data_IF_548261129340
#
_entry.id   IF_548261129340
#
_cell.length_a   1.000
_cell.length_b   1.000
_cell.length_c   1.000
_cell.angle_alpha   90.00
_cell.angle_beta   90.00
_cell.angle_gamma   90.00
#
_symmetry.space_group_name_H-M   'P 1'
#
loop_
_entity.id
_entity.type
_entity.pdbx_description
1 polymer ?
#
# COMPACT_ATOMS: atom_id res chain seq x y z
N UNK A 1 -60.31 14.19 35.51
CA UNK A 1 -59.12 14.56 34.36
C UNK A 1 -57.92 14.59 35.65
N UNK A 2 -57.13 13.63 35.48
CA UNK A 2 -56.00 14.11 36.24
C UNK A 2 -54.77 12.97 35.83
N UNK A 3 -54.05 13.17 34.88
CA UNK A 3 -52.98 12.43 33.86
C UNK A 3 -52.13 12.37 35.24
N UNK A 4 -51.06 10.76 35.26
CA UNK A 4 -50.48 10.45 35.95
C UNK A 4 -49.38 10.14 35.05
N UNK A 5 -48.11 11.18 35.45
CA UNK A 5 -46.85 11.53 34.87
C UNK A 5 -46.19 9.78 34.85
N UNK A 6 -45.96 9.60 34.35
CA UNK A 6 -45.00 8.42 34.45
C UNK A 6 -43.12 8.94 33.93
N UNK A 7 -42.82 9.29 34.92
CA UNK A 7 -41.25 9.47 34.54
C UNK A 7 -40.54 8.49 34.26
N UNK A 8 -40.50 8.09 32.89
CA UNK A 8 -39.42 7.28 32.72
C UNK A 8 -38.33 7.60 32.97
N UNK A 9 -37.21 7.32 33.45
CA UNK A 9 -35.58 7.74 33.66
C UNK A 9 -35.04 7.07 31.72
N UNK A 10 -35.27 7.72 31.35
CA UNK A 10 -34.37 7.53 29.76
C UNK A 10 -32.82 7.15 30.33
N UNK A 11 -31.99 5.94 30.37
CA UNK A 11 -30.69 5.97 30.32
C UNK A 11 -30.77 6.41 28.67
N UNK A 12 -29.95 7.61 28.56
CA UNK A 12 -29.40 8.19 27.81
C UNK A 12 -28.36 7.39 27.38
N UNK A 13 -27.58 5.88 27.20
CA UNK A 13 -26.76 5.57 26.51
C UNK A 13 -25.69 6.71 25.31
N UNK A 14 -25.03 7.49 26.05
CA UNK A 14 -24.24 8.22 25.20
C UNK A 14 -23.60 7.32 24.18
N UNK A 15 -24.20 7.28 23.26
CA UNK A 15 -23.41 6.57 21.75
C UNK A 15 -21.82 7.16 21.55
N UNK A 16 -21.46 8.23 22.30
CA UNK A 16 -20.31 8.44 21.94
C UNK A 16 -19.22 8.16 22.72
N UNK A 17 -19.18 6.97 23.79
CA UNK A 17 -18.59 6.46 24.21
C UNK A 17 -17.68 5.28 24.11
N UNK A 18 -17.91 4.70 22.90
CA UNK A 18 -17.30 3.18 22.96
C UNK A 18 -16.50 3.12 21.08
N UNK A 19 -16.20 4.07 21.29
CA UNK A 19 -14.94 4.23 20.01
C UNK A 19 -14.10 5.36 20.05
N UNK A 20 -13.07 5.56 21.17
CA UNK A 20 -12.14 6.42 21.55
C UNK A 20 -10.89 6.34 21.15
N UNK A 21 -10.98 4.15 20.70
CA UNK A 21 -9.33 3.84 20.19
C UNK A 21 -9.81 3.51 18.59
N UNK A 22 -8.63 4.15 18.11
CA UNK A 22 -8.71 3.76 16.44
C UNK A 22 -8.02 2.83 16.26
N UNK A 23 -6.83 2.16 16.90
CA UNK A 23 -6.29 0.96 17.08
C UNK A 23 -7.57 -0.34 17.39
N UNK A 24 -7.95 0.11 18.30
CA UNK A 24 -9.06 -0.97 18.22
C UNK A 24 -10.22 -1.33 17.16
N UNK A 25 -10.51 0.11 16.68
CA UNK A 25 -11.52 0.42 15.31
C UNK A 25 -10.98 -0.33 13.95
N UNK A 26 -9.42 -0.25 13.90
CA UNK A 26 -8.59 -0.86 13.04
C UNK A 26 -8.28 -2.32 12.91
N UNK A 27 -8.23 -2.81 14.41
CA UNK A 27 -8.23 -4.09 14.71
C UNK A 27 -9.24 -5.03 13.83
N UNK A 28 -10.55 -4.66 14.31
CA UNK A 28 -11.86 -5.30 14.66
C UNK A 28 -12.56 -5.13 12.86
N UNK A 29 -12.13 -4.09 12.04
CA UNK A 29 -12.28 -4.07 10.64
C UNK A 29 -11.59 -5.23 9.99
N UNK A 30 -10.07 -5.27 9.98
CA UNK A 30 -9.04 -6.26 9.63
C UNK A 30 -9.72 -7.59 9.91
N UNK A 31 -10.17 -7.88 11.10
CA UNK A 31 -10.66 -9.21 11.34
C UNK A 31 -12.09 -9.45 10.23
N UNK A 32 -12.80 -8.29 10.11
CA UNK A 32 -14.00 -8.52 9.66
C UNK A 32 -13.43 -8.59 7.92
N UNK A 33 -12.58 -7.68 7.48
CA UNK A 33 -12.41 -8.10 5.99
C UNK A 33 -11.49 -9.43 5.73
N UNK A 34 -10.74 -10.01 6.98
CA UNK A 34 -10.17 -11.10 6.66
C UNK A 34 -11.32 -12.69 6.55
N UNK A 35 -12.60 -12.27 7.55
CA UNK A 35 -13.67 -13.61 7.17
C UNK A 35 -14.11 -13.23 5.95
N UNK A 36 -14.52 -11.60 5.08
CA UNK A 36 -14.80 -11.57 4.41
C UNK A 36 -14.35 -11.93 3.24
N UNK A 37 -12.73 -11.79 3.12
CA UNK A 37 -11.77 -12.57 2.32
C UNK A 37 -12.45 -14.08 2.00
N UNK A 38 -11.87 -14.65 3.53
CA UNK A 38 -12.13 -16.32 3.46
C UNK A 38 -13.60 -16.48 2.89
N UNK A 39 -14.84 -16.05 2.94
CA UNK A 39 -15.83 -16.44 1.69
C UNK A 39 -15.60 -15.73 0.74
N UNK A 40 -14.57 -15.52 0.29
CA UNK A 40 -14.80 -14.67 -1.46
C UNK A 40 -13.96 -15.80 -1.79
N UNK A 41 -12.86 -16.47 -1.39
CA UNK A 41 -11.88 -17.01 -1.76
C UNK A 41 -12.08 -18.65 -1.83
N UNK A 42 -12.85 -19.42 -0.85
CA UNK A 42 -13.13 -20.58 -0.46
C UNK A 42 -14.25 -20.97 -1.53
N UNK A 43 -13.90 -21.84 -1.93
CA UNK A 43 -14.99 -22.73 -2.54
C UNK A 43 -16.09 -23.83 -1.84
N UNK A 44 -15.08 -24.58 -0.63
CA UNK A 44 -16.36 -25.39 0.08
C UNK A 44 -16.09 -24.69 1.66
N UNK A 45 -16.76 -25.28 2.66
CA UNK A 45 -16.44 -24.93 3.93
C UNK A 45 -15.80 -25.19 5.02
N UNK A 46 -14.80 -26.58 4.38
CA UNK A 46 -13.38 -26.83 4.67
C UNK A 46 -12.23 -25.75 5.03
N UNK A 47 -12.00 -25.62 3.15
CA UNK A 47 -11.38 -24.02 3.20
C UNK A 47 -11.85 -23.07 4.14
N UNK A 48 -12.70 -22.79 4.25
CA UNK A 48 -13.42 -21.74 4.77
C UNK A 48 -13.13 -21.25 6.41
N UNK A 49 -13.22 -22.94 6.92
CA UNK A 49 -12.95 -23.37 8.40
C UNK A 49 -11.63 -22.83 8.62
N UNK A 50 -10.60 -23.19 7.94
CA UNK A 50 -9.19 -23.28 7.67
C UNK A 50 -8.54 -22.04 7.44
N UNK A 51 -9.34 -21.29 6.62
CA UNK A 51 -8.64 -19.86 6.62
C UNK A 51 -9.23 -19.03 8.10
N UNK A 52 -10.71 -19.27 8.16
CA UNK A 52 -10.85 -18.51 9.81
C UNK A 52 -9.88 -18.76 11.35
N UNK A 53 -9.96 -20.23 11.00
CA UNK A 53 -8.49 -20.40 11.90
C UNK A 53 -7.26 -19.72 11.84
N UNK A 54 -6.67 -19.48 10.87
CA UNK A 54 -5.79 -18.56 10.38
C UNK A 54 -5.51 -17.41 10.32
N UNK A 55 -6.66 -16.52 9.84
CA UNK A 55 -7.28 -15.44 9.99
C UNK A 55 -6.27 -14.56 10.98
N UNK A 56 -5.48 -13.41 10.08
CA UNK A 56 -5.03 -12.47 11.43
C UNK A 56 -4.01 -13.32 12.28
N UNK A 57 -3.37 -14.49 12.04
CA UNK A 57 -1.90 -15.54 12.64
C UNK A 57 -0.78 -14.59 11.32
N UNK A 58 0.25 -14.42 12.04
CA UNK A 58 1.53 -14.26 11.38
C UNK A 58 1.91 -15.36 10.54
N UNK A 59 2.34 -15.58 9.36
CA UNK A 59 3.05 -16.57 8.75
C UNK A 59 3.46 -17.13 8.91
N UNK A 60 4.80 -16.56 9.66
CA UNK A 60 5.69 -17.57 10.72
C UNK A 60 5.41 -18.92 11.98
N UNK A 61 4.09 -18.63 12.44
CA UNK A 61 3.35 -18.90 13.07
C UNK A 61 2.38 -20.21 12.66
N UNK A 62 2.45 -20.75 11.48
CA UNK A 62 1.43 -21.42 10.52
C UNK A 62 2.39 -21.98 9.80
N UNK A 63 2.32 -23.27 9.62
CA UNK A 63 2.75 -24.33 9.09
C UNK A 63 1.93 -24.25 7.83
N UNK A 64 2.54 -23.85 6.66
CA UNK A 64 2.30 -23.93 5.45
C UNK A 64 1.84 -25.25 4.65
N UNK A 65 2.94 -25.98 4.86
CA UNK A 65 2.65 -27.75 4.13
C UNK A 65 1.37 -28.33 4.38
N UNK A 66 0.82 -28.05 5.51
CA UNK A 66 -0.53 -29.20 5.83
C UNK A 66 -1.63 -28.06 5.90
N UNK A 67 -1.86 -26.78 5.02
CA UNK A 67 -2.73 -25.88 5.32
C UNK A 67 -3.69 -25.95 3.54
N UNK A 68 -4.41 -25.72 3.10
CA UNK A 68 -5.33 -24.99 1.78
C UNK A 68 -4.38 -23.46 1.79
N UNK A 69 -3.59 -23.57 0.38
CA UNK A 69 -3.00 -22.46 -0.09
C UNK A 69 -3.79 -20.90 0.17
N UNK A 70 -5.23 -21.02 -0.22
CA UNK A 70 -5.73 -20.04 0.42
C UNK A 70 -5.98 -19.52 1.57
N UNK A 71 -5.29 -20.12 2.47
CA UNK A 71 -4.80 -19.79 4.11
C UNK A 71 -4.34 -18.49 4.02
N UNK A 72 -3.34 -18.57 2.85
CA UNK A 72 -1.66 -17.32 2.97
C UNK A 72 -2.89 -16.18 2.39
N UNK A 73 -4.18 -16.23 1.81
CA UNK A 73 -4.24 -14.86 1.55
C UNK A 73 -4.88 -14.04 3.06
N UNK A 74 -5.09 -14.64 3.89
CA UNK A 74 -5.56 -14.03 5.30
C UNK A 74 -4.34 -14.02 6.47
N UNK A 75 -3.12 -14.88 6.35
CA UNK A 75 -2.06 -14.06 7.16
C UNK A 75 -1.56 -12.92 7.25
N UNK A 76 -1.17 -13.15 8.10
CA UNK A 76 -0.13 -11.34 8.42
C UNK A 76 0.95 -11.75 7.92
N UNK A 77 1.40 -10.99 7.02
CA UNK A 77 3.16 -10.89 6.66
C UNK A 77 3.67 -10.23 7.25
N UNK A 78 4.43 -10.34 8.09
CA UNK A 78 5.47 -8.55 8.82
C UNK A 78 6.07 -8.29 7.61
N UNK A 79 6.54 -7.25 8.01
CA UNK A 79 7.80 -6.87 7.15
C UNK A 79 9.11 -7.29 6.85
N UNK A 80 9.97 -7.71 8.13
CA UNK A 80 11.00 -8.66 8.29
C UNK A 80 11.01 -9.96 7.41
N UNK A 81 9.84 -10.53 7.81
CA UNK A 81 9.63 -11.57 6.69
C UNK A 81 9.52 -11.16 5.28
N UNK A 82 8.67 -10.54 4.66
CA UNK A 82 8.75 -10.00 3.41
C UNK A 82 9.97 -9.75 2.85
N UNK A 83 10.96 -8.80 3.80
CA UNK A 83 12.42 -8.69 3.41
C UNK A 83 13.52 -9.88 3.32
N UNK A 84 13.31 -10.73 3.71
CA UNK A 84 14.21 -12.12 3.37
C UNK A 84 13.96 -12.77 2.77
N UNK A 85 12.37 -12.95 2.49
CA UNK A 85 11.50 -13.94 1.38
C UNK A 85 10.53 -13.09 0.81
N UNK A 86 11.13 -12.39 -0.26
CA UNK A 86 10.27 -11.64 -1.71
C UNK A 86 10.33 -12.11 -2.81
N UNK A 87 11.12 -13.50 -2.95
CA UNK A 87 11.81 -14.17 -4.48
C UNK A 87 10.42 -15.22 -5.12
N UNK A 88 11.11 -15.25 -6.56
CA UNK A 88 9.88 -15.51 -7.35
C UNK A 88 9.59 -17.05 -6.86
N UNK A 89 10.79 -17.96 -6.16
CA UNK A 89 10.36 -19.50 -5.79
C UNK A 89 9.85 -19.58 -4.10
N UNK A 90 9.61 -18.21 -3.44
CA UNK A 90 8.94 -18.77 -2.04
C UNK A 90 7.88 -19.17 -2.34
N UNK A 91 7.25 -20.28 -1.25
CA UNK A 91 5.98 -21.27 -1.47
C UNK A 91 5.23 -19.87 -1.08
N UNK A 92 5.29 -19.26 -0.46
CA UNK A 92 3.87 -17.73 0.16
C UNK A 92 3.81 -17.56 -1.11
N UNK A 93 4.73 -17.02 -1.86
CA UNK A 93 4.50 -15.84 -2.96
C UNK A 93 3.59 -17.07 -4.01
N UNK A 94 4.47 -18.32 -4.32
CA UNK A 94 3.63 -19.38 -5.73
C UNK A 94 2.08 -19.35 -5.29
N UNK A 95 2.01 -19.74 -3.99
CA UNK A 95 0.38 -20.01 -3.29
C UNK A 95 -0.43 -18.70 -3.83
N UNK A 96 -0.35 -17.00 -3.46
CA UNK A 96 -0.72 -16.45 -3.91
C UNK A 96 -0.75 -16.07 -5.33
N UNK A 97 -0.10 -16.04 -5.73
CA UNK A 97 0.96 -16.24 -7.08
C UNK A 97 -1.02 -16.89 -8.06
N UNK A 98 -0.88 -18.15 -7.46
CA UNK A 98 -2.15 -18.88 -8.09
C UNK A 98 -2.98 -18.85 -8.03
N UNK A 99 -3.32 -17.58 -6.74
CA UNK A 99 -5.03 -16.90 -6.50
C UNK A 99 -4.91 -15.74 -7.10
N UNK A 100 -3.74 -15.18 -7.49
CA UNK A 100 -4.28 -13.74 -8.47
C UNK A 100 -5.19 -13.68 -9.44
N UNK A 101 -4.76 -14.38 -10.89
CA UNK A 101 -6.01 -14.61 -11.76
C UNK A 101 -7.71 -14.72 -11.11
N UNK A 102 -8.16 -15.47 -9.98
CA UNK A 102 -9.48 -15.66 -9.44
C UNK A 102 -9.53 -14.35 -9.39
N UNK A 103 -8.81 -13.92 -8.13
CA UNK A 103 -9.01 -12.46 -7.61
C UNK A 103 -9.72 -11.38 -8.86
N UNK A 104 -8.85 -11.27 -9.90
CA UNK A 104 -8.71 -10.60 -10.71
C UNK A 104 -10.06 -10.30 -11.55
N UNK A 105 -10.16 -12.13 -11.98
CA UNK A 105 -11.42 -12.32 -12.55
C UNK A 105 -12.63 -11.82 -12.02
N UNK A 106 -12.89 -12.48 -10.75
CA UNK A 106 -14.01 -12.07 -9.78
C UNK A 106 -14.24 -10.35 -9.86
N UNK A 107 -13.30 -9.25 -9.56
CA UNK A 107 -13.20 -7.74 -9.68
C UNK A 107 -13.60 -7.44 -11.03
N UNK A 108 -13.70 -8.10 -12.18
CA UNK A 108 -13.80 -7.74 -13.26
C UNK A 108 -15.19 -8.28 -13.59
N UNK A 109 -15.85 -9.00 -13.31
CA UNK A 109 -17.23 -9.42 -12.99
C UNK A 109 -18.07 -8.23 -11.95
N UNK A 110 -17.43 -7.86 -11.00
CA UNK A 110 -17.63 -6.89 -10.22
C UNK A 110 -18.06 -5.64 -10.76
N UNK A 111 -17.18 -4.99 -11.66
CA UNK A 111 -17.26 -4.13 -12.07
C UNK A 111 -18.15 -3.99 -13.56
N UNK A 112 -18.47 -5.01 -14.26
CA UNK A 112 -19.28 -5.46 -15.50
C UNK A 112 -20.40 -5.19 -15.00
N UNK A 113 -20.79 -5.71 -13.71
CA UNK A 113 -22.02 -6.07 -13.18
C UNK A 113 -22.85 -4.63 -12.60
N UNK A 114 -21.88 -4.03 -12.23
CA UNK A 114 -22.26 -2.59 -11.72
C UNK A 114 -22.46 -1.62 -12.54
N UNK A 115 -21.72 -1.43 -13.33
CA UNK A 115 -22.36 -0.60 -14.70
C UNK A 115 -23.48 -0.85 -15.60
N UNK A 116 -24.37 -2.38 -14.73
CA UNK A 116 -25.84 -2.57 -15.25
C UNK A 116 -26.37 -1.58 -14.53
N UNK A 117 -26.28 -1.72 -13.23
CA UNK A 117 -26.90 -0.89 -12.08
C UNK A 117 -26.52 0.26 -11.71
N UNK A 118 -26.30 0.95 -12.70
CA UNK A 118 -26.11 3.05 -12.88
C UNK A 118 -27.71 3.49 -12.02
N UNK A 119 -28.72 2.81 -11.40
CA UNK A 119 -29.96 4.00 -10.70
C UNK A 119 -29.83 3.67 -9.28
N UNK A 120 -29.09 3.20 -8.36
CA UNK A 120 -28.74 3.36 -6.59
C UNK A 120 -27.26 3.65 -6.33
N UNK A 121 -27.39 4.73 -5.45
CA UNK A 121 -26.52 5.27 -4.88
C UNK A 121 -25.96 4.40 -3.56
N UNK A 122 -25.08 4.46 -3.14
CA UNK A 122 -24.55 4.72 -1.45
C UNK A 122 -23.98 3.14 -1.16
N UNK A 123 -23.77 2.13 -1.96
CA UNK A 123 -23.58 0.84 -1.14
C UNK A 123 -21.67 0.69 -1.15
N UNK A 124 -21.04 0.87 -0.40
CA UNK A 124 -19.63 0.44 -0.20
C UNK A 124 -19.35 -1.05 -0.94
N UNK A 125 -18.90 -1.26 -1.66
CA UNK A 125 -18.50 -2.25 -2.32
C UNK A 125 -17.58 -3.26 -1.63
N UNK A 126 -17.85 -4.72 -1.75
CA UNK A 126 -16.92 -5.92 -1.64
C UNK A 126 -15.41 -5.17 -1.65
N UNK A 127 -14.98 -4.24 -3.00
CA UNK A 127 -13.70 -4.41 -3.40
C UNK A 127 -13.57 -2.84 -2.85
N UNK A 128 -14.56 -2.38 -2.17
CA UNK A 128 -13.85 -0.51 -1.41
C UNK A 128 -13.31 -1.08 -0.09
N UNK A 129 -13.88 -1.95 0.62
CA UNK A 129 -14.16 -2.48 1.54
C UNK A 129 -12.04 -3.51 2.01
N UNK A 130 -11.70 -4.06 0.79
CA UNK A 130 -10.35 -4.54 0.72
C UNK A 130 -9.31 -3.48 0.35
N UNK A 131 -10.16 -3.04 -0.29
CA UNK A 131 -8.78 -1.25 -0.98
C UNK A 131 -8.73 -0.58 0.06
N UNK A 132 -9.61 -0.20 0.75
CA UNK A 132 -9.69 0.76 2.31
C UNK A 132 -9.01 0.07 3.28
N UNK A 133 -8.84 -1.26 3.67
CA UNK A 133 -7.81 -2.41 4.58
C UNK A 133 -6.83 -2.54 4.01
N UNK A 134 -6.44 -2.16 2.70
CA UNK A 134 -5.30 -2.89 2.32
C UNK A 134 -4.39 -1.22 2.09
N UNK A 135 -5.29 -0.41 2.06
CA UNK A 135 -4.25 0.83 2.33
C UNK A 135 -3.90 1.10 3.70
N UNK A 136 -4.78 1.05 4.68
CA UNK A 136 -4.76 0.78 6.24
C UNK A 136 -2.91 0.03 6.59
N UNK A 137 -3.68 -1.70 5.54
CA UNK A 137 -2.34 -2.45 6.18
C UNK A 137 -0.90 -2.06 5.42
N UNK A 138 -1.36 -1.20 4.25
CA UNK A 138 0.12 -0.41 3.63
C UNK A 138 0.65 0.37 4.61
N UNK A 139 -0.18 1.33 5.01
CA UNK A 139 0.34 2.47 6.45
C UNK A 139 1.00 1.69 7.66
N UNK A 140 0.26 0.88 8.29
CA UNK A 140 0.83 -0.20 9.17
C UNK A 140 1.87 -0.22 8.93
N UNK A 141 2.43 -1.18 7.80
CA UNK A 141 3.79 -1.64 7.21
C UNK A 141 4.48 -0.81 7.24
N UNK A 142 4.46 0.49 6.64
CA UNK A 142 5.14 1.40 6.76
C UNK A 142 5.42 2.46 8.39
N UNK A 143 4.30 2.63 8.41
CA UNK A 143 4.55 3.55 9.91
C UNK A 143 5.03 2.37 11.20
N UNK A 144 4.62 1.06 11.26
CA UNK A 144 4.49 0.94 12.70
C UNK A 144 6.07 -0.39 12.68
N UNK A 145 6.81 -0.09 13.51
CA UNK A 145 8.07 -1.21 13.51
C UNK A 145 7.72 -2.62 13.55
N UNK A 146 6.77 -3.10 13.79
CA UNK A 146 6.14 -4.44 14.00
C UNK A 146 4.99 -4.60 12.75
N UNK A 147 5.15 -3.50 11.95
CA UNK A 147 3.93 -3.47 10.88
C UNK A 147 4.36 -4.99 10.13
N UNK A 148 2.55 -4.99 9.44
CA UNK A 148 2.46 -5.83 8.55
C UNK A 148 1.57 -5.73 7.73
N UNK A 149 1.20 -6.62 7.03
CA UNK A 149 0.59 -6.49 5.48
C UNK A 149 -0.62 -7.72 5.39
N UNK A 150 -1.01 -8.06 4.94
CA UNK A 150 -1.93 -8.94 4.56
C UNK A 150 -1.57 -9.90 3.31
N UNK A 151 -1.82 -11.41 2.87
CA UNK A 151 -1.58 -11.90 1.95
C UNK A 151 -2.63 -11.45 1.07
N UNK A 152 -3.43 -11.34 0.59
CA UNK A 152 -4.63 -10.99 -0.53
C UNK A 152 -4.21 -9.17 -0.90
N UNK A 153 -3.62 -8.13 0.21
CA UNK A 153 -3.10 -7.21 -0.10
C UNK A 153 -2.20 -7.08 -1.13
N UNK A 154 -1.54 -7.74 -1.43
CA UNK A 154 -0.77 -8.07 -2.30
C UNK A 154 -0.85 -8.22 -3.95
N UNK A 155 -2.38 -8.62 -3.74
CA UNK A 155 -3.53 -9.16 -5.19
C UNK A 155 -4.32 -7.64 -5.17
N UNK A 156 -4.77 -6.79 -3.99
CA UNK A 156 -5.83 -6.12 -4.20
C UNK A 156 -5.04 -4.92 -3.92
N UNK A 157 -3.52 -4.14 -3.59
CA UNK A 157 -3.28 -2.83 -4.16
C UNK A 157 -2.89 -3.31 -5.18
N UNK A 158 -2.41 -3.84 -6.21
CA UNK A 158 -2.23 -3.46 -7.70
C UNK A 158 -3.81 -3.65 -8.68
N UNK A 159 -4.80 -4.17 -7.94
CA UNK A 159 -6.19 -4.31 -8.12
C UNK A 159 -6.20 -2.73 -8.24
N UNK A 160 -6.75 -2.02 -7.36
CA UNK A 160 -6.92 -0.66 -6.52
C UNK A 160 -6.13 0.37 -7.46
N UNK A 161 -4.40 0.01 -8.11
CA UNK A 161 -4.17 1.01 -8.63
C UNK A 161 -4.52 0.81 -9.98
N UNK A 162 -4.63 -0.45 -10.30
CA UNK A 162 -5.37 -0.66 -12.14
C UNK A 162 -6.51 0.07 -12.09
N UNK A 163 -7.19 0.38 -11.05
CA UNK A 163 -9.44 0.61 -11.29
C UNK A 163 -8.59 2.41 -10.63
N UNK A 164 -7.83 2.70 -9.65
CA UNK A 164 -8.01 3.94 -9.66
C UNK A 164 -6.44 4.67 -9.20
N UNK A 165 -5.56 5.14 -10.07
CA UNK A 165 -4.23 5.30 -10.31
C UNK A 165 -4.22 6.81 -9.02
N UNK A 166 -5.00 6.86 -8.24
CA UNK A 166 -4.96 7.66 -7.43
C UNK A 166 -4.93 7.01 -5.72
N UNK A 167 -4.92 5.92 -6.04
CA UNK A 167 -4.58 4.67 -4.77
C UNK A 167 -3.01 4.85 -5.11
N UNK A 168 -2.08 4.33 -6.29
CA UNK A 168 -0.91 4.50 -6.11
C UNK A 168 -0.23 5.94 -6.00
N UNK A 169 -0.43 7.01 -6.04
CA UNK A 169 -0.36 8.46 -5.72
C UNK A 169 -0.17 8.55 -3.85
N UNK A 170 -1.05 7.68 -3.66
CA UNK A 170 -1.61 7.53 -1.92
C UNK A 170 -0.34 6.88 -1.45
N UNK A 171 -0.12 5.86 -1.85
CA UNK A 171 0.96 4.83 -1.55
C UNK A 171 1.95 5.29 -1.86
N UNK A 172 2.52 6.03 -2.32
CA UNK A 172 3.78 6.97 -2.40
C UNK A 172 3.88 8.24 -1.72
N UNK A 173 2.61 9.06 -1.55
CA UNK A 173 2.67 9.85 -0.38
C UNK A 173 2.68 9.15 1.36
N UNK A 174 2.18 8.08 0.94
CA UNK A 174 2.29 7.58 2.80
C UNK A 174 4.09 7.48 2.80
N UNK A 175 4.27 6.87 1.77
CA UNK A 175 5.64 6.93 2.08
C UNK A 175 6.95 7.74 2.31
N UNK A 176 6.62 8.80 1.43
CA UNK A 176 7.23 10.54 1.51
C UNK A 176 6.60 11.14 2.91
N UNK A 177 5.25 10.58 3.32
CA UNK A 177 5.42 11.79 4.61
C UNK A 177 5.59 10.37 5.84
N UNK A 178 7.33 10.31 5.73
CA UNK A 178 7.62 9.33 6.78
C UNK A 178 7.66 9.84 8.06
N UNK A 179 7.04 11.14 8.44
CA UNK A 179 7.16 11.24 10.12
C UNK A 179 5.59 11.57 10.41
N UNK A 180 4.54 11.41 8.98
CA UNK A 180 2.82 11.79 9.03
C UNK A 180 2.46 13.24 9.93
N UNK A 181 3.34 14.10 8.72
CA UNK A 181 3.11 15.64 9.38
C UNK A 181 2.40 16.24 8.31
N UNK A 182 1.86 15.56 7.25
CA UNK A 182 0.41 15.78 6.53
C UNK A 182 -0.62 15.04 6.48
N UNK A 183 -0.12 13.54 6.31
CA UNK A 183 -1.49 12.99 6.06
C UNK A 183 -1.76 11.89 7.18
N UNK A 184 -2.85 11.75 7.72
CA UNK A 184 -3.31 10.57 8.86
C UNK A 184 -4.10 9.70 7.55
N UNK A 185 -3.86 8.38 8.17
CA UNK A 185 -4.81 7.44 7.73
C UNK A 185 -6.12 7.93 6.95
N UNK A 186 -7.27 8.54 7.76
CA UNK A 186 -8.43 8.90 7.30
C UNK A 186 -8.32 10.37 5.84
N UNK A 187 -6.81 11.04 6.23
CA UNK A 187 -6.43 11.86 4.83
C UNK A 187 -6.25 11.06 3.86
N UNK A 188 -5.12 9.88 3.96
CA UNK A 188 -4.51 9.02 2.71
C UNK A 188 -5.82 8.34 2.04
N UNK A 189 -7.15 7.93 2.61
CA UNK A 189 -8.45 7.18 2.10
C UNK A 189 -8.79 7.94 1.55
N UNK A 190 -8.96 9.60 1.81
CA UNK A 190 -9.47 10.52 1.13
C UNK A 190 -8.78 10.90 -0.19
N UNK A 191 -7.76 10.83 -0.05
CA UNK A 191 -6.70 10.94 -1.34
C UNK A 191 -6.94 10.02 -2.46
N UNK A 192 -7.09 8.64 -2.20
CA UNK A 192 -7.19 7.35 -2.73
C UNK A 192 -8.65 7.70 -3.63
N UNK A 193 -9.37 7.78 -2.72
CA UNK A 193 -11.22 7.26 -3.02
C UNK A 193 -11.83 8.55 -3.39
N UNK A 194 -11.26 9.57 -3.12
CA UNK A 194 -12.52 10.59 -3.41
C UNK A 194 -11.98 11.18 -5.01
N UNK A 195 -12.98 12.26 -5.78
CA UNK A 195 -12.93 12.40 -6.95
C UNK A 195 -11.84 13.49 -6.82
N UNK A 196 -10.76 13.65 -7.73
CA UNK A 196 -9.35 14.69 -7.59
C UNK A 196 -10.32 16.05 -7.79
N UNK A 197 -10.46 16.72 -6.62
CA UNK A 197 -11.10 18.39 -6.90
C UNK A 197 -9.31 19.39 -7.39
N UNK A 198 -9.70 20.76 -8.05
CA UNK A 198 -8.26 21.76 -7.99
C UNK A 198 -7.48 21.57 -6.47
N UNK A 199 -8.09 21.98 -5.39
CA UNK A 199 -7.53 22.15 -4.32
C UNK A 199 -6.77 21.16 -4.05
N UNK A 200 -7.20 20.12 -3.96
CA UNK A 200 -6.57 18.40 -3.70
C UNK A 200 -5.56 18.58 -4.62
N UNK A 201 -5.33 18.61 -5.59
CA UNK A 201 -4.47 18.12 -7.08
C UNK A 201 -3.58 19.50 -6.54
N UNK A 202 -3.95 20.58 -6.18
CA UNK A 202 -2.80 21.79 -5.58
C UNK A 202 -1.93 21.78 -4.43
N UNK A 203 -2.84 20.93 -3.19
CA UNK A 203 -2.40 20.61 -2.53
C UNK A 203 -1.18 19.36 -2.15
N UNK A 204 -1.76 18.32 -3.21
CA UNK A 204 -0.71 16.94 -2.85
C UNK A 204 0.17 17.77 -4.13
N UNK A 205 0.58 18.29 -5.07
CA UNK A 205 1.60 19.01 -5.57
C UNK A 205 2.44 20.13 -4.97
N UNK A 206 1.74 21.16 -3.83
CA UNK A 206 2.46 21.70 -2.97
C UNK A 206 3.39 20.77 -2.32
N UNK A 207 2.92 20.02 -1.34
CA UNK A 207 3.78 18.43 -1.36
C UNK A 207 4.85 17.85 -1.66
N UNK A 208 4.62 17.76 -2.55
CA UNK A 208 5.49 16.75 -3.59
C UNK A 208 6.58 17.59 -4.15
N UNK A 209 6.42 19.02 -4.19
CA UNK A 209 7.42 20.15 -4.31
C UNK A 209 8.05 20.55 -3.04
N UNK A 210 7.50 20.59 -2.01
CA UNK A 210 8.28 20.56 -0.78
C UNK A 210 9.31 19.61 -0.26
N UNK A 211 8.44 18.07 -0.46
CA UNK A 211 9.21 17.21 -0.35
C UNK A 211 10.66 16.91 -1.02
N UNK A 212 10.68 17.25 -2.18
CA UNK A 212 11.10 17.61 -3.49
C UNK A 212 12.55 18.39 -3.38
N UNK A 213 12.20 19.65 -2.65
CA UNK A 213 13.01 20.25 -2.35
C UNK A 213 13.69 20.38 -1.10
N UNK A 214 13.21 19.67 0.31
CA UNK A 214 14.02 19.23 0.97
C UNK A 214 15.65 19.02 0.87
N UNK A 215 16.23 19.96 1.28
CA UNK A 215 17.62 19.80 1.61
C UNK A 215 18.68 19.55 2.60
N UNK A 216 17.61 19.31 3.92
CA UNK A 216 18.34 19.15 5.04
C UNK A 216 18.30 17.93 5.92
N UNK A 217 17.26 17.32 5.53
CA UNK A 217 16.77 15.70 6.08
C UNK A 217 17.07 14.74 4.85
N UNK A 218 17.77 13.40 5.67
CA UNK A 218 17.79 12.82 5.02
C UNK A 218 16.77 11.36 5.00
N UNK A 219 15.49 11.57 3.81
CA UNK A 219 14.72 10.72 3.52
C UNK A 219 14.82 9.43 4.37
N UNK A 220 13.56 8.72 4.78
CA UNK A 220 13.83 7.31 5.15
C UNK A 220 14.04 6.25 4.50
N UNK A 221 15.63 6.04 4.32
CA UNK A 221 15.87 4.81 3.05
C UNK A 221 15.22 3.60 3.79
N UNK A 222 15.58 3.04 5.04
CA UNK A 222 15.37 1.47 5.32
C UNK A 222 13.63 1.84 5.17
N UNK A 223 12.65 2.27 5.27
CA UNK A 223 11.16 2.50 4.88
C UNK A 223 10.98 2.34 3.61
N UNK A 224 12.14 2.96 2.28
CA UNK A 224 11.99 2.70 1.39
C UNK A 224 12.60 1.48 0.47
N UNK A 225 13.23 0.79 1.59
CA UNK A 225 13.73 -0.46 0.84
C UNK A 225 12.73 -1.59 1.16
N UNK A 226 11.72 -1.59 2.60
CA UNK A 226 11.14 -2.17 3.22
C UNK A 226 9.93 -2.34 1.72
N UNK A 227 9.67 -1.12 1.45
CA UNK A 227 8.45 -0.87 0.72
C UNK A 227 8.87 -1.40 -0.98
N UNK A 228 10.04 -1.04 -1.35
CA UNK A 228 10.57 -1.75 -2.68
C UNK A 228 10.30 -3.21 -2.66
N UNK A 229 11.30 -4.16 -1.40
CA UNK A 229 10.70 -5.44 -1.45
C UNK A 229 9.35 -6.26 -1.48
N UNK A 230 8.48 -5.59 -0.96
CA UNK A 230 7.03 -5.59 -0.33
C UNK A 230 6.85 -5.46 -2.18
N UNK A 231 7.06 -4.54 -2.86
CA UNK A 231 6.25 -4.17 -4.63
C UNK A 231 7.39 -5.18 -5.04
N UNK A 232 8.35 -5.44 -4.73
CA UNK A 232 8.59 -7.41 -5.71
C UNK A 232 8.41 -8.17 -5.51
N UNK A 233 7.73 -8.52 -4.22
CA UNK A 233 7.06 -9.56 -3.91
C UNK A 233 5.44 -9.82 -4.55
N UNK A 234 5.43 -7.97 -4.42
CA UNK A 234 3.73 -7.86 -5.11
C UNK A 234 3.94 -8.01 -6.52
N UNK A 235 5.01 -7.85 -7.13
CA UNK A 235 5.28 -7.78 -8.80
C UNK A 235 5.72 -9.46 -8.69
N UNK A 236 5.61 -10.58 -8.25
CA UNK A 236 5.88 -11.92 -8.43
C UNK A 236 5.05 -12.21 -8.31
N UNK A 237 4.00 -12.10 -7.15
CA UNK A 237 2.40 -12.34 -7.33
C UNK A 237 1.65 -12.49 -8.07
N UNK A 238 1.56 -10.79 -8.39
CA UNK A 238 0.45 -10.73 -10.24
C UNK A 238 1.55 -10.88 -11.37
N UNK A 239 2.44 -11.66 -11.71
CA UNK A 239 3.14 -11.68 -12.12
C UNK A 239 2.69 -12.17 -13.81
N UNK A 240 1.54 -13.15 -13.51
CA UNK A 240 0.83 -13.12 -14.66
C UNK A 240 -0.44 -12.27 -15.76
N UNK A 241 -0.59 -10.99 -14.73
CA UNK A 241 -1.60 -10.34 -14.98
C UNK A 241 -1.00 -8.48 -15.49
N UNK A 242 -0.28 -8.81 -16.46
CA UNK A 242 0.00 -7.83 -16.81
C UNK A 242 -0.22 -6.17 -16.68
N UNK A 243 -0.95 -5.75 -16.88
CA UNK A 243 -2.28 -4.72 -16.67
C UNK A 243 -2.12 -3.93 -14.81
N UNK A 244 -1.94 -5.39 -13.74
CA UNK A 244 -1.61 -5.49 -12.69
C UNK A 244 -0.05 -4.73 -12.56
N UNK A 245 0.29 -5.39 -13.05
CA UNK A 245 2.34 -5.57 -12.67
C UNK A 245 3.05 -4.31 -13.56
N UNK A 246 2.11 -3.58 -14.62
CA UNK A 246 2.76 -1.91 -14.76
C UNK A 246 3.10 -1.09 -13.70
N UNK A 247 1.62 -1.14 -13.22
CA UNK A 247 1.16 -0.18 -12.02
C UNK A 247 2.29 -0.55 -10.41
N UNK A 248 2.77 -1.64 -10.06
CA UNK A 248 3.51 -1.78 -9.47
C UNK A 248 5.03 -1.89 -9.84
N UNK A 249 5.44 -2.04 -11.27
CA UNK A 249 7.00 -1.01 -11.91
C UNK A 249 7.12 0.16 -11.89
N UNK A 250 5.88 0.45 -12.18
CA UNK A 250 5.84 1.92 -12.09
C UNK A 250 6.18 2.83 -10.36
N UNK A 251 5.53 1.90 -9.73
CA UNK A 251 5.59 2.66 -8.04
C UNK A 251 7.14 2.29 -8.02
N UNK A 252 7.36 1.57 -8.08
CA UNK A 252 9.20 0.87 -7.85
C UNK A 252 10.03 1.67 -8.74
N UNK A 253 9.57 1.71 -9.80
CA UNK A 253 10.72 3.23 -10.47
C UNK A 253 10.67 4.56 -9.70
N UNK A 254 9.70 5.23 -9.55
CA UNK A 254 9.63 6.08 -8.63
C UNK A 254 10.30 6.21 -7.25
N UNK A 255 9.72 5.44 -6.83
CA UNK A 255 10.92 5.36 -5.09
C UNK A 255 11.97 5.15 -5.56
N UNK A 256 12.52 4.52 -6.26
CA UNK A 256 14.37 3.75 -7.05
C UNK A 256 14.46 5.15 -7.16
N UNK A 257 13.90 5.57 -8.46
CA UNK A 257 14.54 7.18 -8.68
C UNK A 257 14.78 8.09 -7.41
N UNK A 258 13.68 8.11 -6.29
CA UNK A 258 13.23 9.48 -5.81
C UNK A 258 14.39 9.04 -4.55
N UNK A 259 14.88 7.96 -3.98
CA UNK A 259 15.43 7.23 -2.74
C UNK A 259 16.88 7.24 -3.10
N UNK A 260 17.27 6.83 -4.58
CA UNK A 260 18.39 6.18 -5.16
C UNK A 260 19.02 5.01 -4.60
N UNK A 261 18.02 4.14 -4.77
CA UNK A 261 17.84 2.62 -4.35
C UNK A 261 18.56 2.23 -5.64
N UNK A 262 19.11 2.43 -6.72
CA UNK A 262 19.38 1.80 -8.02
C UNK A 262 18.16 0.88 -8.72
N UNK A 263 18.68 0.14 -9.71
CA UNK A 263 17.59 -0.25 -10.70
C UNK A 263 17.05 0.15 -11.76
N UNK A 264 16.78 1.45 -11.61
CA UNK A 264 16.03 2.70 -12.34
C UNK A 264 15.50 2.26 -13.29
N UNK A 265 16.51 1.83 -14.62
CA UNK A 265 16.61 1.69 -16.02
C UNK A 265 15.55 0.61 -16.42
N UNK A 266 16.09 -0.51 -15.01
CA UNK A 266 15.71 -1.74 -15.45
C UNK A 266 14.38 -1.98 -15.12
N UNK A 267 13.44 -1.24 -13.94
CA UNK A 267 12.04 -1.01 -13.80
C UNK A 267 11.75 -0.08 -14.79
N UNK A 268 12.26 0.86 -15.50
CA UNK A 268 12.02 1.87 -16.52
C UNK A 268 11.47 0.88 -17.59
N UNK A 269 12.39 0.02 -18.16
CA UNK A 269 12.28 -1.19 -19.07
C UNK A 269 11.05 -2.39 -18.92
N UNK A 270 11.12 -2.46 -17.78
CA UNK A 270 9.85 -4.00 -17.23
C UNK A 270 8.82 -2.80 -17.47
N UNK A 271 8.20 -1.66 -17.21
CA UNK A 271 7.28 -1.23 -17.42
C UNK A 271 6.86 -1.07 -18.83
N UNK A 272 7.84 -0.38 -19.38
CA UNK A 272 7.16 -0.03 -20.45
C UNK A 272 7.45 -1.12 -21.36
N UNK A 273 8.03 -1.88 -21.42
CA UNK A 273 7.78 -3.53 -22.03
C UNK A 273 6.30 -3.81 -21.92
N UNK A 274 5.13 -3.38 -20.88
CA UNK A 274 4.16 -3.91 -20.54
C UNK A 274 3.13 -2.37 -21.49
N UNK A 275 3.39 -1.21 -21.01
CA UNK A 275 2.55 -0.31 -21.32
C UNK A 275 3.76 0.71 -21.71
N UNK A 276 4.08 1.30 -23.14
CA UNK A 276 5.05 2.16 -23.67
C UNK A 276 4.38 3.64 -23.03
N UNK A 277 3.22 3.55 -22.81
CA UNK A 277 2.33 5.40 -22.39
C UNK A 277 2.04 5.51 -21.02
N UNK A 278 2.44 4.31 -20.23
CA UNK A 278 2.94 4.66 -18.39
C UNK A 278 3.03 5.69 -18.23
N UNK A 279 2.44 7.13 -17.89
CA UNK A 279 2.78 8.44 -17.97
C UNK A 279 3.40 8.66 -16.50
N UNK A 280 3.59 7.78 -15.33
CA UNK A 280 4.28 8.08 -14.20
C UNK A 280 6.26 7.53 -14.60
N UNK A 281 6.50 6.38 -15.30
CA UNK A 281 7.98 5.84 -16.10
C UNK A 281 7.82 6.65 -16.63
N UNK A 282 7.34 7.45 -17.60
CA UNK A 282 8.24 8.05 -18.54
C UNK A 282 8.66 9.42 -17.87
N UNK A 283 7.71 9.89 -16.73
CA UNK A 283 8.41 11.15 -16.24
C UNK A 283 9.27 10.53 -15.79
N UNK A 284 9.70 9.59 -15.08
CA UNK A 284 10.56 9.14 -13.83
C UNK A 284 11.91 8.85 -14.85
N UNK A 285 11.70 8.27 -16.38
CA UNK A 285 12.88 8.10 -17.71
C UNK A 285 13.43 9.47 -17.33
N UNK A 286 12.37 10.00 -17.85
CA UNK A 286 13.50 11.60 -18.24
C UNK A 286 13.49 12.15 -17.47
N UNK A 287 13.49 12.89 -16.10
CA UNK A 287 13.54 12.86 -14.76
C UNK A 287 15.33 12.34 -14.91
N UNK A 288 15.50 11.04 -14.39
CA UNK A 288 16.95 10.24 -14.41
C UNK A 288 17.94 10.66 -15.85
N UNK A 289 17.38 10.26 -16.96
CA UNK A 289 18.40 10.66 -18.04
C UNK A 289 18.95 12.21 -18.26
N UNK A 290 18.15 13.29 -17.47
CA UNK A 290 18.20 14.23 -17.60
C UNK A 290 18.98 14.93 -15.86
N UNK A 291 19.31 14.03 -15.35
CA UNK A 291 19.80 14.11 -13.58
C UNK A 291 19.13 14.76 -12.82
N UNK A 292 17.74 14.78 -13.39
CA UNK A 292 17.10 15.89 -12.10
C UNK A 292 16.97 14.88 -10.80
N UNK A 293 17.04 15.18 -9.91
CA UNK A 293 17.17 14.46 -8.39
C UNK A 293 16.37 15.05 -7.23
N UNK A 294 15.98 14.74 -6.38
CA UNK A 294 15.58 15.06 -5.34
C UNK A 294 16.77 15.94 -4.62
N UNK A 295 16.12 17.51 -3.99
CA UNK A 295 17.42 18.37 -3.00
C UNK A 295 18.29 17.13 -2.05
N UNK A 296 17.53 16.68 -1.42
CA UNK A 296 18.55 15.90 -0.59
C UNK A 296 19.79 15.61 -0.94
N UNK A 297 19.41 14.77 -2.16
CA UNK A 297 20.80 14.37 -2.87
C UNK A 297 22.11 14.77 -2.82
N UNK A 298 22.10 16.19 -2.83
CA UNK A 298 23.18 17.44 -2.64
C UNK A 298 23.64 17.01 -1.49
N UNK A 299 23.63 16.89 -0.39
CA UNK A 299 24.24 16.91 0.76
C UNK A 299 24.00 15.30 1.35
N UNK A 300 23.67 14.97 1.50
CA UNK A 300 23.94 13.52 1.72
C UNK A 300 23.95 12.45 0.51
N UNK A 301 24.15 12.42 -0.58
CA UNK A 301 24.49 11.65 -1.62
C UNK A 301 26.13 11.33 -1.85
N UNK A 302 27.15 12.30 -1.59
CA UNK A 302 28.04 12.66 -1.63
C UNK A 302 29.29 11.91 -0.64
N UNK A 303 30.06 11.23 -0.86
CA UNK A 303 31.39 11.18 0.05
C UNK A 303 31.79 12.25 -0.15
N UNK A 304 32.03 13.57 0.86
CA UNK A 304 33.10 14.58 1.01
C UNK A 304 34.18 13.82 1.12
N UNK A 305 35.28 13.70 -0.02
CA UNK A 305 36.63 13.80 -0.15
C UNK A 305 36.84 15.30 -0.09
N UNK A 306 37.26 15.06 1.53
CA UNK A 306 37.79 16.24 2.02
C UNK A 306 38.98 16.79 1.14
N UNK A 307 39.33 16.89 0.43
CA UNK A 307 40.87 17.32 -0.56
C UNK A 307 41.22 18.33 0.65
N UNK A 308 41.91 18.23 1.32
CA UNK A 308 42.65 18.59 2.43
C UNK A 308 43.89 19.25 1.23
N UNK A 309 43.79 20.24 0.78
CA UNK A 309 44.77 21.20 0.52
C UNK A 309 45.16 21.79 1.75
N UNK A 310 46.11 21.35 2.39
CA UNK A 310 47.50 21.73 3.33
C UNK A 310 47.46 23.10 2.76
N UNK A 311 47.13 24.08 3.05
CA UNK A 311 48.24 25.37 2.80
C UNK A 311 48.73 25.30 4.10
N UNK A 312 50.56 24.52 3.55
CA UNK A 312 51.61 25.23 3.62
C UNK A 312 51.97 26.13 2.87
N UNK A 313 51.90 27.59 3.52
CA UNK A 313 53.09 28.20 2.98
C UNK A 313 52.89 29.67 4.32
N UNK A 314 52.85 29.92 5.35
CA UNK A 314 53.74 30.27 5.90
C UNK A 314 54.99 29.93 6.41
N UNK A 315 56.11 30.32 6.46
CA UNK A 315 56.44 32.24 6.28
C UNK A 315 57.82 32.29 5.73
N UNK A 316 58.22 32.79 5.24
CA UNK A 316 60.05 33.42 5.23
C UNK A 316 60.48 33.66 6.91
#
# INVERSE_FOLDING_TARGET
MKTLKNESKGCEINETQFFEDKDHEYSTFKEMTNLYAASMICNNSEEYFAMSCVAGKTIEKVDLNHLPKECIAVLDIPKDYVNNHHDYSDNWIENLRSLAPEFFEKYIDYINRDLDVKCKQEAFSAFDIFANQSIRNWNNMICKKEGNIVGYDLIMLPIAMFDNINVRDTLLVDLLDSKGEYYNIDSLLTLAFEPRTKEISKDLRCFLEEKFNEEHELPDICKALDVVNLLKAMACVVDGIPELKVQVYALMCYISWWFRLGDVEKYVEMALDIDPDCSMVRIVDNAYRNHVEPAWCKKFATPQEESNKESSLEDD
#
